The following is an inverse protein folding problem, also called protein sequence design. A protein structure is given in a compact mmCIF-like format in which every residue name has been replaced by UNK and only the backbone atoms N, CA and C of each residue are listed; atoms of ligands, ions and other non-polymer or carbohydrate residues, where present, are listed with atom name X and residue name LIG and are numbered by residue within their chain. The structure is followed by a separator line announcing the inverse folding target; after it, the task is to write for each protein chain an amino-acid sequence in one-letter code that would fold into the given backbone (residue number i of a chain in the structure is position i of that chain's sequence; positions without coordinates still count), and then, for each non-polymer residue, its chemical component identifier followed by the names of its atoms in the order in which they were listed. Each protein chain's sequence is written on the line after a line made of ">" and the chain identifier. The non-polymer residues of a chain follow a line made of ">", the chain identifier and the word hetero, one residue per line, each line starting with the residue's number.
data_IF_408818392383
#
_entry.id   IF_408818392383
#
_cell.length_a   1.000
_cell.length_b   1.000
_cell.length_c   1.000
_cell.angle_alpha   90.00
_cell.angle_beta   90.00
_cell.angle_gamma   90.00
#
_symmetry.space_group_name_H-M   'P 1'
#
loop_
_entity.id
_entity.type
_entity.pdbx_description
1 polymer ?
#
# COMPACT_ATOMS: atom_id res chain seq x y z
N UNK A 1 22.77 -43.76 -18.31
CA UNK A 1 22.39 -42.20 -18.62
C UNK A 1 21.59 -41.99 -17.05
N UNK A 2 22.31 -41.54 -16.00
CA UNK A 2 22.42 -40.11 -15.48
C UNK A 2 21.15 -39.38 -16.08
N UNK A 3 20.29 -38.63 -14.50
CA UNK A 3 21.01 -37.61 -13.64
C UNK A 3 20.12 -37.84 -12.53
N UNK A 4 20.80 -37.56 -10.91
CA UNK A 4 20.06 -36.98 -9.75
C UNK A 4 19.36 -36.29 -9.07
N UNK A 5 18.00 -36.91 -8.07
CA UNK A 5 18.15 -36.07 -6.94
C UNK A 5 16.81 -35.98 -6.57
N UNK A 6 16.50 -36.44 -5.17
CA UNK A 6 16.32 -35.81 -4.14
C UNK A 6 15.55 -34.55 -3.55
N UNK A 7 13.82 -34.78 -3.81
CA UNK A 7 13.02 -33.80 -2.47
C UNK A 7 11.99 -35.04 -1.80
N UNK A 8 12.26 -35.62 -1.10
CA UNK A 8 10.99 -34.99 0.03
C UNK A 8 11.36 -35.74 1.72
N UNK A 9 12.18 -35.42 2.27
CA UNK A 9 12.29 -35.47 3.72
C UNK A 9 12.26 -35.02 4.84
N UNK A 10 12.42 -33.34 4.67
CA UNK A 10 12.39 -32.48 5.35
C UNK A 10 11.64 -31.78 6.17
N UNK A 11 10.69 -32.93 6.75
CA UNK A 11 9.36 -32.19 7.71
C UNK A 11 9.57 -33.14 8.47
N UNK A 12 9.51 -34.13 8.69
CA UNK A 12 9.32 -35.06 9.80
C UNK A 12 10.96 -35.00 11.22
N UNK A 13 12.11 -34.35 10.29
CA UNK A 13 12.88 -34.83 11.15
C UNK A 13 13.05 -32.76 11.71
N UNK A 14 12.40 -31.64 11.74
CA UNK A 14 12.38 -30.81 12.32
C UNK A 14 11.45 -30.80 13.80
N UNK A 15 10.24 -31.41 13.47
CA UNK A 15 9.59 -31.68 14.64
C UNK A 15 10.07 -32.72 15.83
N UNK A 16 11.08 -33.61 15.18
CA UNK A 16 12.03 -34.11 16.27
C UNK A 16 13.16 -33.37 16.75
N UNK A 17 13.75 -32.47 16.31
CA UNK A 17 14.82 -31.71 16.69
C UNK A 17 14.24 -30.50 17.37
N UNK A 18 12.90 -30.22 17.22
CA UNK A 18 12.58 -29.36 18.48
C UNK A 18 11.88 -29.55 19.52
N UNK A 19 11.35 -30.23 19.57
CA UNK A 19 10.64 -31.10 20.83
C UNK A 19 11.69 -31.11 22.22
N UNK A 20 13.13 -31.45 22.35
CA UNK A 20 13.76 -31.15 23.07
C UNK A 20 14.38 -29.81 23.64
N UNK A 21 13.91 -28.91 23.09
CA UNK A 21 14.65 -27.40 22.91
C UNK A 21 13.53 -26.76 23.24
N UNK A 22 12.25 -27.17 23.61
CA UNK A 22 11.11 -26.14 23.60
C UNK A 22 10.28 -26.54 24.90
N UNK A 23 10.57 -27.77 25.68
CA UNK A 23 9.99 -28.22 26.87
C UNK A 23 11.27 -28.30 28.64
N UNK A 24 10.97 -27.45 29.20
CA UNK A 24 11.23 -28.07 30.76
C UNK A 24 9.74 -27.86 31.22
N UNK A 25 8.58 -28.40 30.91
CA UNK A 25 7.59 -28.96 30.96
C UNK A 25 7.51 -30.41 30.33
N UNK A 26 7.15 -31.24 31.32
CA UNK A 26 6.73 -33.35 31.21
C UNK A 26 5.35 -33.37 30.58
N UNK A 27 5.11 -32.08 30.22
CA UNK A 27 3.39 -32.41 29.79
C UNK A 27 2.76 -32.10 28.28
N UNK A 28 3.79 -32.13 27.54
CA UNK A 28 3.11 -31.71 25.93
C UNK A 28 3.11 -33.36 25.27
N UNK A 29 1.49 -33.25 25.01
CA UNK A 29 0.98 -34.21 24.28
C UNK A 29 0.84 -33.78 22.87
N UNK A 30 0.98 -34.18 21.84
CA UNK A 30 0.59 -34.39 20.41
C UNK A 30 -0.21 -35.66 19.93
N UNK A 31 -1.52 -34.87 19.38
CA UNK A 31 -2.88 -35.86 18.69
C UNK A 31 -2.47 -36.14 17.51
N UNK A 32 -2.33 -36.95 16.49
CA UNK A 32 -2.66 -36.91 15.45
C UNK A 32 -3.84 -38.29 14.80
N UNK A 33 -4.46 -37.75 14.28
CA UNK A 33 -5.84 -38.56 13.20
C UNK A 33 -5.65 -39.53 12.19
N UNK A 34 -5.82 -40.40 11.63
CA UNK A 34 -5.85 -40.86 10.05
C UNK A 34 -7.48 -40.66 9.95
N UNK A 35 -7.15 -40.74 8.82
CA UNK A 35 -8.53 -40.45 7.65
C UNK A 35 -9.80 -41.30 7.84
N UNK A 36 -10.02 -42.14 8.87
CA UNK A 36 -10.53 -43.28 9.40
C UNK A 36 -10.87 -43.27 11.01
N UNK A 37 -10.73 -41.59 11.43
CA UNK A 37 -10.97 -41.24 12.53
C UNK A 37 -10.50 -41.59 13.50
N UNK A 38 -9.07 -43.15 13.66
CA UNK A 38 -8.25 -43.70 14.17
C UNK A 38 -6.86 -42.50 14.98
N UNK A 39 -7.21 -42.34 16.43
CA UNK A 39 -6.49 -41.34 17.24
C UNK A 39 -5.29 -42.03 17.59
N UNK A 40 -3.78 -41.00 17.35
CA UNK A 40 -3.01 -41.58 17.97
C UNK A 40 -2.48 -40.63 19.22
N UNK A 41 -1.95 -40.90 20.17
CA UNK A 41 -1.55 -39.83 21.13
C UNK A 41 -0.10 -40.70 21.12
N UNK A 42 0.85 -39.57 21.02
CA UNK A 42 2.42 -39.74 21.50
C UNK A 42 2.32 -39.03 22.65
N UNK A 43 3.00 -39.15 23.90
CA UNK A 43 3.41 -38.61 25.26
C UNK A 43 4.81 -38.14 24.12
N UNK A 44 5.51 -37.15 25.31
CA UNK A 44 6.57 -36.60 25.03
C UNK A 44 7.41 -37.79 25.94
N UNK A 45 7.88 -38.91 25.17
CA UNK A 45 9.17 -39.92 25.70
C UNK A 45 9.97 -40.11 24.64
N UNK A 46 11.09 -40.24 24.77
CA UNK A 46 12.05 -40.31 23.98
C UNK A 46 12.21 -41.93 23.40
N UNK A 47 10.93 -42.58 24.24
CA UNK A 47 11.28 -44.40 23.80
C UNK A 47 10.08 -44.89 23.27
N UNK A 48 9.26 -44.11 22.77
CA UNK A 48 8.10 -44.89 22.16
C UNK A 48 8.25 -45.00 21.08
N UNK A 49 8.54 -46.52 20.92
CA UNK A 49 8.43 -47.06 19.37
C UNK A 49 7.03 -47.30 18.19
N UNK A 50 6.18 -46.72 18.87
CA UNK A 50 4.84 -46.70 18.54
C UNK A 50 4.84 -45.36 17.47
N UNK A 51 5.59 -43.93 17.45
CA UNK A 51 5.38 -42.86 16.81
C UNK A 51 6.60 -42.76 15.80
N UNK A 52 7.05 -43.91 15.39
CA UNK A 52 8.37 -44.10 14.66
C UNK A 52 8.11 -44.58 12.99
N UNK A 53 6.34 -44.83 12.80
CA UNK A 53 6.75 -45.99 11.56
C UNK A 53 6.20 -44.85 10.61
N UNK A 54 6.68 -45.09 9.44
CA UNK A 54 6.38 -43.83 8.43
C UNK A 54 4.93 -44.49 7.63
N UNK A 55 3.79 -43.53 8.14
CA UNK A 55 2.50 -43.51 6.93
C UNK A 55 2.86 -42.84 5.93
N UNK A 56 2.67 -44.09 4.76
CA UNK A 56 2.30 -43.71 3.08
C UNK A 56 1.33 -42.64 2.87
N UNK A 57 0.61 -42.13 3.68
CA UNK A 57 -0.72 -41.62 3.46
C UNK A 57 -0.53 -40.17 3.89
N UNK A 58 -0.63 -39.25 2.46
CA UNK A 58 -0.59 -37.83 2.27
C UNK A 58 -1.91 -37.03 2.69
N UNK A 59 -2.02 -37.19 4.27
CA UNK A 59 -3.08 -36.33 4.67
C UNK A 59 -2.78 -35.52 5.61
N UNK A 60 -3.24 -34.16 5.53
CA UNK A 60 -2.92 -32.94 6.66
C UNK A 60 -3.30 -33.42 7.74
N UNK A 61 -1.87 -32.75 8.77
CA UNK A 61 -1.65 -32.54 9.97
C UNK A 61 -2.54 -31.83 10.85
N UNK A 62 -3.75 -31.31 11.01
CA UNK A 62 -4.03 -30.23 11.97
C UNK A 62 -3.11 -30.18 13.19
N UNK A 63 -2.38 -29.62 13.79
CA UNK A 63 -1.50 -29.58 15.20
C UNK A 63 -2.66 -28.49 15.78
N UNK A 64 -3.38 -28.88 16.81
CA UNK A 64 -3.62 -27.56 17.79
C UNK A 64 -2.52 -27.46 19.14
N UNK A 65 -2.46 -26.33 19.53
CA UNK A 65 -1.51 -25.91 20.24
C UNK A 65 -2.34 -25.36 21.33
N UNK A 66 -2.49 -25.75 22.57
CA UNK A 66 -3.13 -25.24 23.48
C UNK A 66 -1.93 -24.60 24.47
N UNK A 67 -1.80 -23.10 24.44
CA UNK A 67 -0.37 -23.22 25.73
C UNK A 67 -0.54 -21.59 25.02
N UNK A 68 -1.09 -20.69 26.07
CA UNK A 68 -0.40 -19.14 25.67
C UNK A 68 1.13 -18.38 25.63
N UNK A 69 1.41 -18.20 24.84
CA UNK A 69 2.93 -17.77 24.74
C UNK A 69 2.93 -16.21 25.75
N UNK A 70 4.12 -16.67 26.07
CA UNK A 70 4.18 -15.53 26.94
C UNK A 70 4.64 -13.81 26.35
N UNK A 71 4.60 -12.75 27.00
CA UNK A 71 4.70 -11.89 25.60
C UNK A 71 6.34 -11.07 25.37
N UNK A 72 7.11 -11.90 26.02
CA UNK A 72 8.23 -12.29 26.02
C UNK A 72 9.35 -12.69 25.03
N UNK A 73 8.33 -13.88 24.55
CA UNK A 73 9.11 -14.69 23.58
C UNK A 73 8.60 -14.82 21.76
N UNK A 74 7.15 -13.52 21.93
CA UNK A 74 6.62 -12.87 20.86
C UNK A 74 7.74 -12.05 20.25
N UNK A 75 8.06 -11.15 21.31
CA UNK A 75 9.46 -10.22 21.00
C UNK A 75 10.56 -10.71 20.80
N UNK A 76 11.18 -11.81 20.88
CA UNK A 76 12.22 -12.78 20.48
C UNK A 76 12.24 -13.18 19.54
N UNK A 77 10.94 -14.25 18.96
CA UNK A 77 10.48 -14.32 18.05
C UNK A 77 10.47 -13.54 16.36
N UNK A 78 9.61 -12.53 16.78
CA UNK A 78 10.11 -11.21 16.12
C UNK A 78 11.30 -10.69 15.93
N UNK A 79 12.40 -10.82 17.04
CA UNK A 79 13.44 -9.80 16.13
C UNK A 79 14.45 -10.73 15.26
N UNK A 80 14.56 -11.98 15.31
CA UNK A 80 15.14 -12.97 14.36
C UNK A 80 14.54 -12.67 13.18
N UNK A 81 13.55 -12.29 12.76
CA UNK A 81 12.87 -12.57 11.23
C UNK A 81 13.76 -12.14 10.30
N UNK A 82 13.75 -11.16 10.21
CA UNK A 82 14.72 -10.55 8.62
C UNK A 82 15.62 -10.40 8.81
N UNK A 83 16.31 -10.47 10.42
CA UNK A 83 18.11 -10.28 10.16
C UNK A 83 18.88 -11.56 9.68
N UNK A 84 17.71 -13.10 9.66
CA UNK A 84 18.40 -14.06 9.38
C UNK A 84 19.01 -13.72 8.07
N UNK A 85 18.30 -13.22 7.09
CA UNK A 85 18.75 -12.70 5.58
C UNK A 85 19.66 -11.85 5.68
N UNK A 86 19.96 -11.26 6.25
CA UNK A 86 20.85 -10.25 6.12
C UNK A 86 22.17 -10.29 6.56
N UNK A 87 23.13 -10.99 6.03
CA UNK A 87 24.78 -11.35 6.41
C UNK A 87 25.11 -9.91 5.42
N UNK A 88 26.18 -9.28 6.63
CA UNK A 88 26.74 -7.82 6.64
C UNK A 88 26.34 -6.93 6.78
N UNK A 89 24.64 -6.68 6.66
CA UNK A 89 24.17 -5.28 6.43
C UNK A 89 23.60 -5.09 7.57
N UNK A 90 23.98 -3.88 8.24
CA UNK A 90 23.59 -3.40 9.49
C UNK A 90 21.99 -3.34 10.22
N UNK A 91 21.04 -3.23 9.11
CA UNK A 91 19.96 -3.06 9.29
C UNK A 91 18.93 -3.99 8.54
N UNK A 92 17.74 -3.76 8.50
CA UNK A 92 16.71 -4.77 8.10
C UNK A 92 15.14 -4.38 7.82
N UNK A 93 14.47 -4.20 7.10
CA UNK A 93 13.07 -3.92 7.02
C UNK A 93 12.16 -5.35 7.46
N UNK A 94 11.71 -4.93 8.77
CA UNK A 94 10.83 -6.25 9.43
C UNK A 94 9.39 -6.35 8.10
N UNK A 95 9.54 -5.26 7.30
CA UNK A 95 7.92 -5.48 6.39
C UNK A 95 7.81 -6.15 4.71
N UNK A 96 9.37 -5.56 4.62
CA UNK A 96 9.89 -6.08 3.07
C UNK A 96 11.28 -7.13 3.08
N UNK A 97 11.65 -7.36 3.87
CA UNK A 97 12.69 -8.16 4.06
C UNK A 97 14.15 -7.81 3.16
N UNK A 98 13.99 -6.28 3.12
CA UNK A 98 15.20 -6.46 2.49
C UNK A 98 16.13 -5.48 3.39
N UNK A 99 17.61 -5.79 3.37
CA UNK A 99 18.64 -5.56 4.15
C UNK A 99 19.28 -3.99 3.76
N UNK A 100 19.89 -3.10 4.33
CA UNK A 100 20.49 -1.54 4.17
C UNK A 100 21.20 -1.31 5.40
N UNK A 101 22.39 -0.14 4.93
CA UNK A 101 23.46 0.23 5.63
C UNK A 101 23.03 1.11 5.86
N UNK A 102 21.91 1.76 6.54
CA UNK A 102 21.54 3.02 7.46
C UNK A 102 20.19 2.83 7.68
N UNK A 103 20.19 3.17 8.88
CA UNK A 103 18.59 3.08 9.54
C UNK A 103 18.04 4.41 9.61
N UNK A 104 17.17 4.26 7.77
CA UNK A 104 16.65 5.53 6.83
C UNK A 104 15.15 5.42 7.62
N UNK A 105 14.73 4.70 8.66
CA UNK A 105 13.03 3.96 8.77
C UNK A 105 13.28 3.79 10.32
N UNK A 106 12.52 4.42 11.23
CA UNK A 106 12.30 3.86 12.72
C UNK A 106 12.11 2.67 12.94
N UNK A 107 11.00 1.87 11.97
CA UNK A 107 10.83 0.43 12.27
C UNK A 107 11.76 -0.69 11.68
N UNK A 108 13.51 0.22 11.09
CA UNK A 108 14.28 -1.18 10.74
C UNK A 108 14.74 -1.88 11.78
N UNK A 109 15.00 -2.80 11.94
CA UNK A 109 15.59 -3.73 12.39
C UNK A 109 17.00 -3.58 12.37
N UNK A 110 18.20 -3.64 13.70
CA UNK A 110 19.60 -3.49 13.31
C UNK A 110 19.33 -5.23 13.40
N UNK A 111 20.48 -5.72 13.09
CA UNK A 111 21.07 -7.02 12.66
C UNK A 111 22.61 -7.76 13.16
N UNK A 112 23.33 -5.92 13.83
CA UNK A 112 24.47 -6.62 14.04
C UNK A 112 24.31 -6.11 15.78
N UNK A 113 25.31 -7.19 16.56
CA UNK A 113 25.10 -7.03 17.90
C UNK A 113 26.69 -6.78 17.67
N UNK A 114 26.54 -5.31 17.56
CA UNK A 114 28.22 -4.69 17.96
C UNK A 114 28.13 -3.30 18.03
N UNK A 115 29.05 -3.07 19.35
CA UNK A 115 29.63 -1.90 19.92
C UNK A 115 28.60 -0.26 19.54
N UNK A 116 28.60 0.17 20.34
CA UNK A 116 28.19 1.98 20.31
C UNK A 116 29.20 2.39 20.59
N UNK A 117 28.47 3.41 19.43
CA UNK A 117 29.53 3.99 18.40
C UNK A 117 28.98 4.76 17.14
N UNK A 118 27.94 5.98 17.64
CA UNK A 118 27.45 6.54 16.81
C UNK A 118 26.20 7.63 17.44
N UNK A 119 26.09 8.26 18.07
CA UNK A 119 25.67 9.19 18.61
C UNK A 119 24.71 9.82 18.02
N UNK A 120 22.99 9.64 17.65
CA UNK A 120 22.50 10.03 16.90
C UNK A 120 22.21 11.34 17.50
N UNK A 121 21.89 12.91 17.09
CA UNK A 121 21.74 14.18 17.62
C UNK A 121 20.21 13.39 17.97
N UNK A 122 19.86 13.92 19.19
CA UNK A 122 18.40 14.13 20.54
C UNK A 122 17.46 15.12 19.11
N UNK A 123 16.24 14.02 19.40
CA UNK A 123 14.73 15.06 19.46
C UNK A 123 14.84 16.57 19.91
N UNK A 124 14.34 17.58 18.93
CA UNK A 124 13.98 18.64 19.65
C UNK A 124 12.57 18.89 20.67
N UNK A 125 12.92 19.47 21.49
CA UNK A 125 11.60 19.52 22.76
C UNK A 125 9.88 19.14 22.14
N UNK A 126 9.25 18.68 22.40
CA UNK A 126 7.89 19.10 21.84
C UNK A 126 7.40 19.80 22.60
N UNK A 127 6.85 21.03 21.82
CA UNK A 127 5.66 21.58 22.06
C UNK A 127 4.42 20.89 22.38
N UNK A 128 3.99 21.37 23.72
CA UNK A 128 2.71 20.54 23.97
C UNK A 128 1.62 21.51 23.36
N UNK A 129 1.28 20.92 22.40
CA UNK A 129 0.04 21.53 21.62
C UNK A 129 -1.13 20.66 21.97
N UNK A 130 -2.15 20.89 22.67
CA UNK A 130 -3.33 20.22 23.09
C UNK A 130 -4.15 19.60 21.91
N UNK A 131 -4.00 18.52 21.65
CA UNK A 131 -5.35 17.68 20.30
C UNK A 131 -6.27 18.81 20.56
N UNK A 132 -7.24 19.21 19.16
CA UNK A 132 -8.62 19.53 19.46
C UNK A 132 -9.27 18.46 19.23
N UNK A 133 -10.29 18.43 20.23
CA UNK A 133 -11.33 17.30 20.09
C UNK A 133 -11.99 16.44 19.08
N UNK A 134 -12.03 14.95 18.75
CA UNK A 134 -12.31 14.52 18.12
C UNK A 134 -13.64 14.70 17.54
N UNK A 135 -13.56 15.56 16.81
CA UNK A 135 -14.88 15.40 15.69
C UNK A 135 -15.78 14.41 15.73
N UNK A 136 -16.90 14.20 16.47
CA UNK A 136 -17.69 13.15 15.79
C UNK A 136 -18.64 13.18 14.99
N UNK A 137 -17.85 12.27 14.26
CA UNK A 137 -18.37 12.19 12.86
C UNK A 137 -18.16 10.38 12.73
N UNK A 138 -19.23 10.04 13.34
CA UNK A 138 -19.41 8.22 13.41
C UNK A 138 -19.82 7.78 12.68
N UNK A 139 -18.18 7.05 12.13
CA UNK A 139 -17.75 6.41 10.94
C UNK A 139 -18.41 4.89 10.43
N UNK A 140 -18.57 4.46 9.55
CA UNK A 140 -19.22 3.46 8.91
C UNK A 140 -19.50 1.99 9.83
N UNK A 141 -19.00 1.74 11.11
CA UNK A 141 -19.42 1.12 12.08
C UNK A 141 -20.78 1.04 12.85
N UNK A 142 -20.90 2.88 13.13
CA UNK A 142 -21.64 3.42 13.85
C UNK A 142 -23.33 3.32 13.44
N UNK A 143 -23.03 3.41 12.31
CA UNK A 143 -24.63 3.53 11.43
C UNK A 143 -25.11 2.46 11.46
N UNK A 144 -24.52 1.27 10.80
CA UNK A 144 -24.72 -0.23 10.66
C UNK A 144 -25.29 -0.87 11.94
N UNK A 145 -25.16 -0.56 12.89
CA UNK A 145 -24.84 -1.43 14.44
C UNK A 145 -26.54 -1.29 14.43
N UNK A 146 -26.98 -0.83 14.61
CA UNK A 146 -28.79 -0.57 14.62
C UNK A 146 -29.77 -1.40 13.66
N UNK A 147 -28.97 -1.65 12.34
CA UNK A 147 -29.63 -2.25 11.12
C UNK A 147 -29.32 -4.07 10.73
N UNK A 148 -30.53 -4.20 10.84
CA UNK A 148 -30.57 -5.41 10.74
C UNK A 148 -30.45 -6.22 9.32
N UNK A 149 -29.67 -5.04 8.08
CA UNK A 149 -29.97 -5.28 6.86
C UNK A 149 -29.91 -4.25 6.39
N UNK A 150 -29.91 -4.44 4.85
CA UNK A 150 -30.71 -3.22 4.12
C UNK A 150 -29.48 -1.82 4.02
N UNK A 151 -29.89 -0.81 4.31
CA UNK A 151 -28.93 0.56 4.19
C UNK A 151 -29.27 1.19 5.13
N UNK A 152 -28.15 2.48 5.35
CA UNK A 152 -28.14 3.09 6.97
C UNK A 152 -27.81 4.69 6.11
N UNK A 153 -28.73 5.81 6.79
CA UNK A 153 -28.30 6.59 6.79
C UNK A 153 -27.30 7.21 7.55
N UNK A 154 -25.58 7.76 7.20
CA UNK A 154 -24.52 8.22 8.23
C UNK A 154 -25.29 9.60 9.09
N UNK A 155 -26.13 9.97 8.43
CA UNK A 155 -26.45 11.86 8.91
C UNK A 155 -27.14 11.51 10.35
N UNK A 156 -28.62 10.35 9.41
CA UNK A 156 -29.80 9.97 10.56
C UNK A 156 -29.41 8.85 11.61
N UNK A 157 -29.13 8.10 10.79
CA UNK A 157 -29.00 7.13 11.86
C UNK A 157 -30.37 5.97 11.38
N UNK A 158 -30.69 6.25 10.80
CA UNK A 158 -32.49 5.72 10.35
C UNK A 158 -32.03 4.20 8.80
N UNK A 159 -32.46 3.24 9.40
CA UNK A 159 -32.22 2.20 8.66
C UNK A 159 -33.23 1.98 7.27
N UNK A 160 -33.01 1.95 6.05
CA UNK A 160 -34.13 1.54 4.91
C UNK A 160 -33.58 0.39 4.42
N UNK A 161 -34.45 -0.22 3.21
CA UNK A 161 -34.49 -1.39 2.60
C UNK A 161 -34.16 -1.21 1.49
N UNK A 162 -33.90 -0.23 0.98
CA UNK A 162 -32.87 0.23 -0.48
C UNK A 162 -31.88 1.72 -0.07
N UNK A 163 -31.45 1.50 -1.31
CA UNK A 163 -30.55 3.13 -1.36
C UNK A 163 -31.31 3.60 -2.05
N UNK A 164 -32.09 4.47 -1.43
CA UNK A 164 -32.80 5.79 -2.01
C UNK A 164 -31.60 7.07 -2.22
N UNK A 165 -30.19 7.16 -1.54
CA UNK A 165 -29.89 7.95 -1.49
C UNK A 165 -28.34 7.37 -1.98
N UNK A 166 -27.14 8.06 -2.32
CA UNK A 166 -25.96 7.38 -2.47
C UNK A 166 -25.28 7.34 -1.66
N UNK A 167 -25.40 8.34 -0.36
CA UNK A 167 -24.76 7.95 0.87
C UNK A 167 -24.98 7.40 1.73
N UNK A 168 -26.55 6.41 1.47
CA UNK A 168 -26.70 5.27 2.57
C UNK A 168 -25.36 4.40 2.38
N UNK A 169 -24.90 4.19 3.19
CA UNK A 169 -24.23 2.49 3.69
C UNK A 169 -24.71 1.43 3.78
N UNK A 170 -24.29 0.47 3.06
CA UNK A 170 -25.22 -0.97 2.89
C UNK A 170 -24.72 -1.30 4.92
N UNK A 171 -26.05 -1.91 4.86
CA UNK A 171 -25.63 -3.27 6.31
C UNK A 171 -25.88 -4.08 5.95
N UNK A 172 -25.53 -5.38 6.67
CA UNK A 172 -25.81 -6.66 6.96
C UNK A 172 -25.81 -7.20 5.58
N UNK A 173 -24.69 -6.53 4.53
CA UNK A 173 -23.96 -7.39 4.13
C UNK A 173 -22.28 -8.31 4.94
N UNK A 174 -22.06 -9.35 4.55
CA UNK A 174 -20.72 -9.38 5.61
C UNK A 174 -19.88 -7.98 4.93
N UNK A 175 -19.14 -7.48 5.71
CA UNK A 175 -18.08 -6.68 5.84
C UNK A 175 -17.55 -7.35 4.97
N UNK A 176 -17.21 -6.83 3.45
CA UNK A 176 -16.01 -7.81 2.39
C UNK A 176 -14.57 -7.63 3.55
N UNK A 177 -14.57 -8.03 4.74
CA UNK A 177 -13.54 -8.05 5.45
C UNK A 177 -12.45 -8.78 5.31
N UNK A 178 -11.34 -8.16 4.15
CA UNK A 178 -10.14 -8.33 3.61
C UNK A 178 -9.10 -8.53 4.81
N UNK A 179 -8.80 -9.75 5.03
CA UNK A 179 -7.33 -9.38 5.88
C UNK A 179 -6.11 -9.23 4.26
N UNK A 180 -5.26 -8.29 5.44
CA UNK A 180 -4.02 -8.11 4.60
C UNK A 180 -3.10 -9.13 4.51
N UNK A 181 -3.04 -9.81 3.25
CA UNK A 181 -1.94 -10.72 3.06
C UNK A 181 -0.87 -10.48 3.04
N UNK A 182 0.39 -11.39 2.15
CA UNK A 182 1.27 -11.16 2.34
C UNK A 182 2.12 -9.86 1.05
N UNK A 183 2.76 -9.04 1.65
CA UNK A 183 3.35 -8.15 0.66
C UNK A 183 4.18 -8.92 -0.29
N UNK A 184 3.39 -8.60 -1.37
CA UNK A 184 4.13 -9.19 -2.97
C UNK A 184 5.39 -8.28 -3.58
N UNK A 185 4.77 -6.98 -3.34
CA UNK A 185 6.18 -5.93 -3.95
C UNK A 185 6.12 -4.60 -2.99
N UNK A 186 7.26 -4.47 -2.66
CA UNK A 186 7.53 -2.24 -1.84
C UNK A 186 8.62 -1.72 -3.13
N UNK A 187 8.55 -1.00 -2.68
CA UNK A 187 9.40 0.15 -2.88
C UNK A 187 9.56 1.57 -1.43
N UNK A 188 10.69 0.91 -0.76
CA UNK A 188 11.57 1.93 0.20
C UNK A 188 11.69 3.05 0.31
N UNK A 189 12.24 2.93 -0.90
CA UNK A 189 12.94 4.46 -1.56
C UNK A 189 14.43 4.55 -0.73
N UNK A 190 15.14 3.73 -0.17
CA UNK A 190 16.34 3.51 0.05
C UNK A 190 17.52 3.43 -0.86
N UNK A 191 18.45 4.26 -1.35
CA UNK A 191 19.50 4.31 -1.83
C UNK A 191 19.84 3.60 -1.52
N UNK A 192 20.00 2.46 -1.81
CA UNK A 192 20.93 1.06 -1.33
C UNK A 192 22.27 1.17 -2.81
N UNK A 193 22.51 1.84 -3.52
CA UNK A 193 23.06 1.97 -4.46
C UNK A 193 23.98 3.60 -4.22
N UNK A 194 23.91 4.09 -3.06
CA UNK A 194 24.44 5.58 -3.33
C UNK A 194 24.48 6.81 -4.65
N UNK A 195 23.41 6.33 -5.55
CA UNK A 195 23.56 7.01 -6.73
C UNK A 195 22.31 8.22 -6.28
N UNK A 196 21.31 7.74 -5.42
CA UNK A 196 20.19 9.29 -5.23
C UNK A 196 19.47 8.89 -6.24
N UNK A 197 19.40 8.00 -7.40
CA UNK A 197 18.22 7.21 -8.19
C UNK A 197 17.19 5.99 -7.39
N UNK A 198 15.91 6.70 -8.18
CA UNK A 198 14.86 5.02 -7.64
C UNK A 198 15.84 3.88 -8.43
N UNK A 199 15.54 2.88 -8.07
CA UNK A 199 15.30 1.70 -8.06
C UNK A 199 15.29 1.40 -10.07
N UNK A 200 15.66 0.68 -10.79
CA UNK A 200 15.50 1.30 -12.29
C UNK A 200 14.93 -0.41 -12.87
N UNK A 201 15.03 -1.23 -11.47
CA UNK A 201 13.75 -2.57 -11.38
C UNK A 201 12.86 -2.51 -11.05
N UNK A 202 12.29 -1.14 -10.56
CA UNK A 202 10.84 -0.93 -10.01
C UNK A 202 10.35 0.12 -10.85
N UNK A 203 11.27 1.08 -11.42
CA UNK A 203 10.65 2.84 -12.11
C UNK A 203 11.11 2.66 -13.57
N UNK A 204 10.62 3.53 -14.27
CA UNK A 204 11.02 3.68 -15.81
C UNK A 204 10.97 6.05 -15.31
N UNK A 205 11.80 6.41 -16.12
CA UNK A 205 10.99 7.92 -16.19
C UNK A 205 10.35 8.06 -17.27
N UNK A 206 9.13 8.59 -17.32
CA UNK A 206 8.23 8.57 -18.91
C UNK A 206 9.02 10.46 -18.53
N UNK A 207 9.72 10.36 -19.41
CA UNK A 207 10.34 12.12 -20.05
C UNK A 207 9.25 12.49 -20.81
N UNK A 208 9.41 13.93 -21.27
CA UNK A 208 8.32 14.90 -22.39
C UNK A 208 7.48 15.53 -21.56
N UNK A 209 6.91 16.01 -22.81
CA UNK A 209 5.37 16.95 -22.58
C UNK A 209 4.11 16.10 -21.79
N UNK A 210 3.46 16.75 -21.43
CA UNK A 210 1.73 16.12 -21.32
C UNK A 210 0.99 17.38 -22.06
N UNK A 211 1.05 17.20 -23.10
CA UNK A 211 -0.22 18.30 -23.54
C UNK A 211 -1.80 17.85 -23.54
N UNK A 212 -1.96 16.65 -23.07
CA UNK A 212 -3.39 16.21 -23.29
C UNK A 212 -4.08 17.34 -22.03
N UNK A 213 -3.78 17.37 -20.88
CA UNK A 213 -4.27 18.28 -20.07
C UNK A 213 -4.16 19.82 -20.03
N UNK A 214 -3.24 20.56 -20.77
CA UNK A 214 -2.69 21.70 -20.96
C UNK A 214 -1.66 22.20 -19.85
N UNK A 215 -0.98 20.64 -19.55
CA UNK A 215 0.24 20.69 -18.32
C UNK A 215 1.35 21.90 -18.89
N UNK A 216 1.77 22.53 -18.24
CA UNK A 216 3.04 23.19 -18.49
C UNK A 216 4.39 23.06 -18.42
N UNK A 217 4.94 21.93 -17.56
CA UNK A 217 6.19 21.16 -16.68
C UNK A 217 6.45 20.27 -18.20
N UNK A 218 8.07 20.09 -18.30
CA UNK A 218 8.52 18.99 -18.90
C UNK A 218 9.01 18.24 -17.98
N UNK A 219 8.57 16.84 -18.08
CA UNK A 219 9.03 15.79 -17.34
C UNK A 219 10.29 15.27 -17.64
N UNK A 220 11.44 15.20 -16.76
CA UNK A 220 12.59 15.06 -16.87
C UNK A 220 13.07 13.60 -15.70
N UNK A 221 14.42 13.49 -16.23
CA UNK A 221 15.18 12.26 -14.93
C UNK A 221 16.27 12.88 -14.72
N UNK A 222 16.23 14.06 -14.75
CA UNK A 222 17.45 15.16 -13.55
C UNK A 222 17.16 14.94 -12.08
N UNK A 223 18.11 14.73 -10.98
CA UNK A 223 18.44 14.41 -10.02
C UNK A 223 17.68 15.52 -9.39
N UNK A 224 17.30 16.97 -9.66
CA UNK A 224 16.68 17.74 -9.61
C UNK A 224 15.33 17.75 -9.47
N UNK A 225 14.73 17.12 -10.29
CA UNK A 225 13.50 16.82 -10.45
C UNK A 225 12.86 15.48 -9.72
N UNK A 226 13.89 14.40 -9.08
CA UNK A 226 13.76 13.51 -9.05
C UNK A 226 14.81 12.44 -8.37
N UNK A 227 14.57 12.65 -7.24
CA UNK A 227 16.15 11.32 -6.13
C UNK A 227 15.49 11.19 -4.95
N UNK A 228 16.21 10.28 -4.42
CA UNK A 228 16.26 9.97 -3.26
C UNK A 228 17.47 10.18 -2.25
N UNK A 229 16.71 10.53 -1.03
CA UNK A 229 17.45 11.50 0.50
C UNK A 229 16.82 10.93 1.64
N UNK A 230 17.24 10.43 2.40
CA UNK A 230 16.68 9.84 3.61
C UNK A 230 15.83 9.34 3.49
N UNK A 231 15.98 8.23 2.72
CA UNK A 231 14.91 6.64 2.42
C UNK A 231 13.61 7.19 2.17
N UNK A 232 13.84 8.65 1.17
CA UNK A 232 12.75 8.96 0.79
C UNK A 232 12.71 9.83 -0.54
N UNK A 233 11.53 8.94 -1.46
CA UNK A 233 12.00 9.37 -3.03
C UNK A 233 11.00 10.98 -2.90
N UNK A 234 11.95 11.89 -3.36
CA UNK A 234 11.52 13.34 -4.01
C UNK A 234 11.03 13.19 -4.87
N UNK A 235 9.87 14.08 -5.79
CA UNK A 235 9.80 14.76 -7.19
C UNK A 235 9.01 15.78 -6.83
N UNK A 236 10.06 16.75 -7.31
CA UNK A 236 9.76 17.95 -7.13
C UNK A 236 9.80 18.89 -8.74
N UNK A 237 8.37 19.41 -8.30
CA UNK A 237 8.17 20.59 -9.63
C UNK A 237 9.09 21.79 -9.19
N UNK A 238 9.52 22.77 -10.19
CA UNK A 238 10.46 23.75 -10.06
C UNK A 238 10.65 24.87 -10.95
N UNK A 239 10.41 25.62 -11.18
CA UNK A 239 11.03 26.98 -12.35
C UNK A 239 11.98 27.08 -12.20
N UNK A 240 11.85 26.83 -13.85
CA UNK A 240 13.60 26.44 -14.88
C UNK A 240 12.82 26.58 -16.53
N UNK A 241 14.10 27.99 -16.95
CA UNK A 241 13.86 27.83 -18.59
C UNK A 241 14.16 26.42 -18.93
N UNK A 242 13.74 25.56 -19.24
CA UNK A 242 14.41 24.30 -19.81
C UNK A 242 13.81 24.54 -21.86
N UNK A 243 15.26 24.24 -22.40
CA UNK A 243 14.81 23.77 -23.31
C UNK A 243 14.17 25.21 -24.45
N UNK A 244 14.32 26.21 -23.94
CA UNK A 244 14.04 27.31 -24.22
C UNK A 244 12.39 27.05 -24.79
N UNK A 245 11.86 26.34 -24.31
CA UNK A 245 10.23 26.61 -24.28
C UNK A 245 9.10 26.21 -23.40
N UNK A 246 9.78 25.86 -22.30
CA UNK A 246 9.50 25.19 -20.54
C UNK A 246 9.78 25.86 -19.99
N UNK A 247 8.87 26.48 -18.70
CA UNK A 247 9.22 27.24 -17.81
C UNK A 247 9.09 26.43 -16.20
N UNK A 248 8.52 25.27 -16.43
CA UNK A 248 8.49 24.29 -15.07
C UNK A 248 9.09 23.15 -15.59
N UNK A 249 10.07 22.29 -14.66
CA UNK A 249 10.33 20.91 -14.67
C UNK A 249 9.79 20.29 -13.77
N UNK A 250 9.63 18.84 -13.73
CA UNK A 250 9.19 18.36 -13.12
C UNK A 250 9.44 16.36 -13.34
N UNK A 251 9.00 15.28 -12.37
CA UNK A 251 9.31 14.06 -12.89
C UNK A 251 7.94 13.40 -12.64
N UNK A 252 7.85 12.50 -13.70
CA UNK A 252 6.71 11.36 -13.86
C UNK A 252 7.29 10.04 -13.85
N UNK A 253 7.39 9.13 -12.90
CA UNK A 253 7.51 7.59 -12.67
C UNK A 253 6.82 6.31 -12.91
N UNK A 254 6.79 6.07 -13.65
CA UNK A 254 6.27 4.40 -13.71
C UNK A 254 6.78 2.95 -13.71
N UNK A 255 5.98 2.30 -13.16
CA UNK A 255 6.14 0.72 -12.77
C UNK A 255 5.87 0.14 -14.25
N UNK A 256 5.78 0.67 -15.45
CA UNK A 256 5.15 0.25 -16.65
C UNK A 256 6.31 -0.92 -17.31
N UNK A 257 5.73 -1.95 -17.81
CA UNK A 257 6.72 -3.03 -18.34
C UNK A 257 7.83 -3.40 -17.12
N UNK A 258 7.57 -3.10 -15.71
CA UNK A 258 7.90 -3.77 -14.91
C UNK A 258 7.50 -4.72 -13.80
N UNK A 259 6.55 -3.58 -13.20
CA UNK A 259 5.30 -4.43 -11.99
C UNK A 259 3.56 -3.90 -12.43
N UNK A 260 3.18 -4.43 -12.34
CA UNK A 260 1.52 -4.53 -12.65
C UNK A 260 0.47 -5.20 -11.66
N UNK A 261 -0.85 -4.30 -11.33
CA UNK A 261 -1.23 -5.19 -10.14
C UNK A 261 -3.08 -4.82 -10.84
N UNK A 262 -3.28 -6.20 -10.33
CA UNK A 262 -5.20 -6.25 -10.81
C UNK A 262 -5.88 -6.28 -9.38
N UNK A 263 -7.17 -6.68 -9.17
CA UNK A 263 -8.19 -7.06 -8.63
C UNK A 263 -7.39 -8.02 -7.41
N UNK A 264 -7.94 -8.62 -6.19
CA UNK A 264 -7.26 -8.45 -5.52
C UNK A 264 -5.76 -8.16 -4.29
N UNK A 265 -5.61 -7.19 -4.76
CA UNK A 265 -4.38 -6.03 -4.38
C UNK A 265 -4.58 -4.90 -3.92
N UNK A 266 -4.14 -4.48 -2.48
CA UNK A 266 -4.01 -3.29 -1.93
C UNK A 266 -2.93 -2.17 -2.20
N UNK A 267 -3.29 -1.56 -2.77
CA UNK A 267 -1.83 -0.72 -3.10
C UNK A 267 -1.97 0.67 -2.02
N UNK A 268 -1.28 0.57 -1.42
CA UNK A 268 -0.93 1.90 -0.22
C UNK A 268 0.57 2.60 0.03
N UNK A 269 0.42 3.72 -0.65
CA UNK A 269 1.38 4.64 -0.23
C UNK A 269 1.60 5.56 0.26
N UNK A 270 2.54 5.98 1.25
CA UNK A 270 2.92 6.73 2.14
C UNK A 270 3.62 8.37 1.71
N UNK A 271 2.64 9.08 1.77
CA UNK A 271 3.22 10.39 1.15
C UNK A 271 2.95 11.78 1.92
N UNK A 272 3.51 13.17 1.42
CA UNK A 272 3.56 14.09 1.82
C UNK A 272 3.09 14.61 0.32
N UNK A 273 2.11 15.61 -0.37
CA UNK A 273 1.76 16.23 -1.07
C UNK A 273 1.74 17.97 -1.28
N UNK A 274 2.66 18.40 -1.85
CA UNK A 274 2.78 19.66 -2.16
C UNK A 274 1.61 20.67 -2.26
N UNK A 275 1.67 21.86 -1.89
CA UNK A 275 0.19 22.84 -1.41
C UNK A 275 0.53 23.96 -2.47
N UNK A 276 1.59 24.20 -2.99
CA UNK A 276 1.73 25.71 -4.00
C UNK A 276 0.42 25.47 -5.09
N UNK A 277 -0.31 26.70 -5.03
CA UNK A 277 -1.69 26.30 -6.27
C UNK A 277 -0.66 26.34 -7.82
N UNK A 278 -1.65 25.97 -8.73
CA UNK A 278 -0.42 25.40 -9.67
C UNK A 278 -0.18 23.80 -9.76
N UNK A 279 -0.05 23.44 -8.86
CA UNK A 279 0.61 22.16 -8.66
C UNK A 279 -1.11 21.11 -8.64
N UNK A 280 -0.42 20.08 -8.99
CA UNK A 280 -0.83 18.90 -9.43
C UNK A 280 -0.47 17.69 -8.98
N UNK A 281 -0.09 17.16 -7.96
CA UNK A 281 0.28 15.91 -7.74
C UNK A 281 -0.28 14.92 -7.74
N UNK A 282 -0.31 13.30 -8.06
CA UNK A 282 -0.58 12.52 -8.39
C UNK A 282 -0.27 10.86 -8.13
N UNK A 283 -0.85 9.99 -7.20
CA UNK A 283 -0.39 8.64 -7.17
C UNK A 283 -1.85 8.32 -7.84
N UNK A 284 -1.46 7.50 -9.20
CA UNK A 284 -2.36 6.87 -9.85
C UNK A 284 -2.11 5.71 -10.83
N UNK A 285 -2.54 5.49 -11.49
CA UNK A 285 -2.83 3.92 -12.41
C UNK A 285 -3.22 3.72 -13.65
N UNK A 286 -2.59 3.30 -14.73
CA UNK A 286 -3.34 3.55 -16.15
C UNK A 286 -3.07 1.45 -16.48
N UNK A 287 -3.68 0.90 -17.06
CA UNK A 287 -3.81 -0.65 -17.70
C UNK A 287 -2.46 -0.82 -18.58
N UNK A 288 -2.19 -2.07 -18.16
CA UNK A 288 -0.85 -2.54 -18.78
C UNK A 288 -0.84 -2.89 -20.44
N UNK A 289 -2.32 -2.92 -20.72
CA UNK A 289 -2.72 -3.26 -21.97
C UNK A 289 -3.96 -2.70 -22.07
N UNK A 290 -3.91 -2.14 -23.61
CA UNK A 290 -5.67 -1.29 -23.58
C UNK A 290 -6.59 -2.31 -24.04
N UNK A 291 -6.98 -2.98 -23.26
CA UNK A 291 -7.70 -4.47 -23.65
C UNK A 291 -8.98 -4.06 -24.43
N UNK A 292 -9.73 -2.70 -24.21
CA UNK A 292 -11.16 -2.82 -24.31
C UNK A 292 -10.16 -1.00 -25.02
N UNK A 293 -9.42 -0.84 -25.85
CA UNK A 293 -9.13 0.23 -26.83
C UNK A 293 -8.60 1.05 -25.73
N UNK A 294 -7.98 2.41 -26.52
CA UNK A 294 -7.05 3.43 -25.82
C UNK A 294 -7.88 4.28 -24.72
N UNK A 295 -7.20 4.86 -23.58
CA UNK A 295 -8.23 5.47 -22.81
C UNK A 295 -9.42 6.50 -23.06
N UNK A 296 -10.58 6.70 -22.46
CA UNK A 296 -10.77 6.46 -20.75
C UNK A 296 -11.01 4.99 -21.26
N UNK A 297 -11.41 4.21 -22.43
CA UNK A 297 -12.19 2.88 -22.55
C UNK A 297 -11.64 1.62 -21.53
N UNK A 298 -9.49 1.56 -21.50
CA UNK A 298 -8.98 0.49 -20.84
C UNK A 298 -8.79 0.98 -19.19
N UNK A 299 -9.75 2.13 -18.69
CA UNK A 299 -9.57 2.65 -17.62
C UNK A 299 -8.39 3.07 -16.96
N UNK A 300 -8.94 4.26 -15.80
CA UNK A 300 -7.58 4.67 -14.59
C UNK A 300 -8.28 4.55 -13.55
N UNK A 301 -7.03 4.68 -12.43
CA UNK A 301 -7.28 4.37 -11.16
C UNK A 301 -6.44 5.74 -10.36
N UNK A 302 -7.31 6.79 -10.08
CA UNK A 302 -6.43 7.67 -9.14
C UNK A 302 -6.71 7.34 -7.68
N UNK A 303 -5.45 6.89 -7.29
CA UNK A 303 -5.51 6.80 -6.02
C UNK A 303 -5.59 7.80 -5.46
N UNK A 304 -4.60 8.71 -5.46
CA UNK A 304 -5.25 9.91 -4.83
C UNK A 304 -4.74 11.19 -6.11
N UNK A 305 -5.57 12.21 -6.24
CA UNK A 305 -5.23 13.06 -6.83
C UNK A 305 -5.25 14.79 -5.78
N UNK A 306 -4.41 16.04 -5.88
CA UNK A 306 -5.12 16.76 -5.33
C UNK A 306 -4.46 17.99 -6.56
N UNK A 307 -4.90 19.26 -6.03
CA UNK A 307 -4.56 20.51 -6.57
C UNK A 307 -4.40 21.74 -5.82
N UNK A 308 -3.32 22.27 -5.55
CA UNK A 308 -2.99 24.01 -4.79
C UNK A 308 -4.44 24.68 -4.72
N UNK A 309 -4.39 24.58 -6.10
CA UNK A 309 -6.46 25.28 -5.60
C UNK A 309 -7.39 25.33 -5.30
N UNK A 310 -7.14 23.88 -4.27
CA UNK A 310 -8.26 23.28 -3.83
C UNK A 310 -7.65 22.97 -2.11
N UNK A 311 -7.74 23.72 -1.16
CA UNK A 311 -7.43 23.74 0.30
C UNK A 311 -7.70 22.11 0.87
N UNK A 312 -7.00 21.53 1.21
CA UNK A 312 -6.86 20.58 2.72
C UNK A 312 -7.96 18.98 1.74
N UNK A 313 -7.99 19.49 0.47
CA UNK A 313 -8.76 18.27 -0.48
C UNK A 313 -7.75 17.28 -1.00
N UNK A 314 -8.11 15.49 -0.81
CA UNK A 314 -7.23 14.72 -1.66
C UNK A 314 -9.08 14.21 -2.36
N UNK A 315 -8.48 13.69 -3.69
CA UNK A 315 -9.72 13.55 -4.70
C UNK A 315 -8.99 11.65 -4.84
N UNK A 316 -10.05 11.00 -4.72
CA UNK A 316 -9.90 9.51 -5.18
C UNK A 316 -11.18 9.43 -5.98
N UNK A 317 -10.57 8.70 -7.88
CA UNK A 317 -11.09 9.01 -8.82
C UNK A 317 -11.13 8.03 -9.55
N UNK A 318 -12.42 7.03 -10.42
CA UNK A 318 -12.16 6.32 -11.86
C UNK A 318 -12.48 6.78 -13.07
N UNK A 319 -11.57 6.77 -14.17
CA UNK A 319 -11.91 6.97 -15.41
C UNK A 319 -12.50 5.51 -15.84
N UNK A 320 -13.32 5.97 -16.73
CA UNK A 320 -13.84 4.67 -17.69
C UNK A 320 -14.07 5.27 -19.10
N UNK A 321 -14.51 4.46 -20.39
CA UNK A 321 -15.31 4.89 -21.23
C UNK A 321 -16.87 5.56 -21.23
N UNK A 322 -17.68 5.00 -19.67
CA UNK A 322 -18.81 5.43 -19.26
C UNK A 322 -18.77 6.89 -18.38
N UNK A 323 -17.65 6.78 -17.41
CA UNK A 323 -17.27 7.56 -16.65
C UNK A 323 -16.59 8.19 -17.00
N UNK A 324 -15.97 9.77 -17.14
CA UNK A 324 -14.73 10.82 -17.40
C UNK A 324 -15.11 11.96 -17.72
N UNK A 325 -14.04 12.56 -17.32
CA UNK A 325 -13.88 14.30 -17.56
C UNK A 325 -14.31 14.48 -18.49
N UNK A 326 -14.08 14.13 -20.30
CA UNK A 326 -14.40 14.99 -20.83
C UNK A 326 -15.94 14.66 -21.21
N UNK A 327 -16.80 13.66 -20.35
CA UNK A 327 -17.95 13.77 -20.55
C UNK A 327 -18.87 14.51 -19.13
N UNK A 328 -18.15 14.42 -18.21
CA UNK A 328 -18.90 14.90 -16.59
C UNK A 328 -19.39 13.76 -16.05
N UNK A 329 -19.21 12.76 -16.12
CA UNK A 329 -19.89 11.47 -15.86
C UNK A 329 -18.64 10.79 -14.97
N UNK A 330 -17.70 11.35 -14.58
CA UNK A 330 -16.57 10.45 -13.87
C UNK A 330 -17.02 10.26 -12.19
N UNK A 331 -16.37 9.05 -11.84
CA UNK A 331 -16.74 8.54 -10.76
C UNK A 331 -15.89 8.61 -9.85
N UNK A 332 -15.74 9.68 -8.82
CA UNK A 332 -15.12 9.97 -7.32
C UNK A 332 -15.73 9.88 -6.31
N UNK A 333 -14.86 10.74 -5.25
CA UNK A 333 -15.39 11.40 -4.16
C UNK A 333 -13.80 12.23 -3.49
N UNK A 334 -14.47 12.99 -2.45
CA UNK A 334 -13.29 13.41 -2.06
C UNK A 334 -12.78 13.22 -0.25
N UNK A 335 -12.11 13.78 0.42
CA UNK A 335 -11.52 13.22 1.69
C UNK A 335 -11.06 14.79 1.79
N UNK A 336 -11.13 15.44 3.28
CA UNK A 336 -10.57 16.83 3.57
C UNK A 336 -9.46 15.86 4.65
N UNK A 337 -7.94 16.42 4.52
CA UNK A 337 -6.95 16.31 5.26
C UNK A 337 -6.26 17.20 4.90
N UNK A 338 -5.16 17.51 5.52
CA UNK A 338 -3.87 18.33 5.75
C UNK A 338 -2.88 17.80 4.30
N UNK A 339 -3.13 17.50 3.57
CA UNK A 339 -2.01 16.59 2.21
C UNK A 339 -0.51 17.13 2.45
N UNK A 340 0.14 18.18 2.74
CA UNK A 340 1.37 18.71 3.74
C UNK A 340 1.94 18.30 4.43
N UNK A 341 1.16 17.26 5.71
CA UNK A 341 1.55 16.17 6.26
C UNK A 341 1.93 14.53 5.59
N UNK A 342 2.24 13.52 6.13
CA UNK A 342 2.46 12.14 6.35
C UNK A 342 0.80 11.59 6.45
N UNK A 343 0.46 10.84 4.89
CA UNK A 343 -0.51 10.07 5.25
C UNK A 343 -0.45 9.11 4.27
N UNK A 344 -1.07 8.27 4.53
CA UNK A 344 -1.34 6.59 3.52
C UNK A 344 -2.28 6.88 2.80
N UNK A 345 -2.37 6.92 1.95
CA UNK A 345 -3.15 6.53 0.58
C UNK A 345 -3.24 5.23 0.12
N UNK A 346 -4.46 5.25 0.27
CA UNK A 346 -4.44 3.18 -0.16
C UNK A 346 -5.85 3.09 -1.36
N UNK A 347 -5.67 1.73 -2.01
CA UNK A 347 -7.07 1.33 -2.14
C UNK A 347 -6.93 0.04 -1.87
N UNK A 348 -8.34 -0.58 -1.95
CA UNK A 348 -8.26 -2.04 -2.15
C UNK A 348 -8.81 -2.45 -3.39
N UNK A 349 -8.27 -3.04 -4.09
CA UNK A 349 -8.88 -3.34 -5.45
C UNK A 349 -9.90 -4.81 -5.34
N UNK A 350 -10.58 -4.84 -5.25
CA UNK A 350 -11.56 -6.47 -5.44
C UNK A 350 -12.31 -6.48 -6.92
N UNK A 351 -12.68 -7.82 -6.97
CA UNK A 351 -13.20 -7.75 -8.70
C UNK A 351 -14.63 -7.43 -8.50
N UNK A 352 -15.48 -7.02 -7.19
CA UNK A 352 -16.57 -6.55 -7.16
C UNK A 352 -16.64 -4.97 -7.22
N UNK A 353 -15.87 -4.57 -6.29
CA UNK A 353 -15.33 -2.83 -6.36
C UNK A 353 -14.03 -2.13 -5.44
N UNK A 354 -13.92 -0.99 -5.54
CA UNK A 354 -12.75 -0.63 -4.91
C UNK A 354 -13.43 0.56 -4.06
N UNK A 355 -12.53 0.18 -3.22
CA UNK A 355 -12.10 1.50 -1.88
C UNK A 355 -10.88 2.10 -1.72
N UNK A 356 -11.49 3.55 -1.43
CA UNK A 356 -10.28 4.39 -1.32
C UNK A 356 -10.18 4.80 0.27
N UNK A 357 -9.20 4.98 0.77
CA UNK A 357 -8.61 5.08 2.14
C UNK A 357 -7.89 6.18 2.28
N UNK A 358 -8.13 7.01 3.07
CA UNK A 358 -6.58 8.14 4.12
C UNK A 358 -6.38 7.77 5.38
N UNK A 359 -5.58 7.31 5.27
CA UNK A 359 -4.95 7.12 6.98
C UNK A 359 -6.26 5.87 7.92
N UNK A 360 -6.45 4.89 6.88
CA UNK A 360 -7.42 3.86 6.67
C UNK A 360 -8.77 3.89 7.11
N UNK A 361 -8.97 5.48 7.26
CA UNK A 361 -10.59 6.09 7.03
C UNK A 361 -11.56 5.66 4.99
N UNK A 362 -11.73 5.12 5.05
CA UNK A 362 -13.05 4.81 4.11
C UNK A 362 -13.90 6.12 3.54
N UNK A 363 -13.17 7.04 2.44
CA UNK A 363 -14.13 7.99 1.76
C UNK A 363 -14.60 7.33 0.69
N UNK A 364 -14.41 7.25 -0.31
CA UNK A 364 -14.72 6.02 -1.75
C UNK A 364 -14.84 4.61 -1.80
N UNK A 365 -16.37 4.52 -2.51
CA UNK A 365 -16.23 2.75 -3.14
C UNK A 365 -17.14 3.38 -4.15
N UNK A 366 -16.18 2.26 -5.13
CA UNK A 366 -16.80 2.72 -6.64
C UNK A 366 -17.04 1.29 -6.70
N UNK A 367 -18.21 0.47 -7.18
CA UNK A 367 -18.64 -0.92 -7.58
C UNK A 367 -19.34 -0.57 -9.37
N UNK A 368 -19.00 -1.32 -9.85
CA UNK A 368 -19.88 -1.73 -11.53
C UNK A 368 -21.27 -1.62 -11.01
N UNK A 369 -22.32 -0.68 -11.98
CA UNK A 369 -23.94 -1.19 -11.89
C UNK A 369 -23.72 -2.45 -12.72
N UNK A 370 -23.16 -2.56 -13.75
CA UNK A 370 -22.76 -3.53 -14.91
C UNK A 370 -21.71 -4.39 -15.19
N UNK A 371 -21.69 -5.80 -15.89
CA UNK A 371 -20.21 -6.15 -15.74
C UNK A 371 -20.12 -5.82 -17.41
N UNK A 372 -20.17 -4.41 -17.76
CA UNK A 372 -19.77 -4.15 -18.83
C UNK A 372 -18.38 -3.13 -18.74
N UNK A 373 -17.52 -3.63 -19.78
CA UNK A 373 -16.13 -3.11 -19.82
C UNK A 373 -16.09 -1.58 -19.71
N UNK A 374 -17.31 -0.82 -20.21
CA UNK A 374 -17.06 0.48 -20.45
C UNK A 374 -17.72 1.38 -19.19
N UNK A 375 -17.85 0.75 -18.38
CA UNK A 375 -18.28 0.52 -16.87
C UNK A 375 -17.27 0.47 -15.80
N UNK A 376 -16.76 -0.44 -16.22
CA UNK A 376 -15.82 -1.55 -14.89
C UNK A 376 -14.50 -2.39 -15.85
N UNK A 377 -13.59 -1.78 -16.52
CA UNK A 377 -12.78 -2.22 -17.07
C UNK A 377 -11.64 -2.73 -16.17
N UNK A 378 -12.25 -3.33 -15.07
CA UNK A 378 -10.79 -3.23 -13.57
C UNK A 378 -11.00 -4.11 -13.70
N UNK A 379 -11.13 -5.00 -14.54
CA UNK A 379 -10.64 -6.67 -14.52
C UNK A 379 -8.92 -6.84 -14.66
N UNK A 380 -9.11 -6.23 -15.38
CA UNK A 380 -7.20 -6.39 -16.12
C UNK A 380 -6.12 -5.82 -15.25
N UNK A 381 -4.57 -5.75 -15.35
CA UNK A 381 -3.49 -5.22 -14.91
C UNK A 381 -3.32 -3.52 -15.21
N UNK A 382 -3.15 -3.24 -13.82
CA UNK A 382 -2.38 -1.27 -14.05
C UNK A 382 -1.69 -1.55 -13.36
N UNK A 383 -0.88 -0.52 -14.14
CA UNK A 383 0.94 -0.54 -13.65
C UNK A 383 0.90 1.09 -12.74
N UNK A 384 1.24 1.24 -11.76
CA UNK A 384 1.57 2.60 -10.61
C UNK A 384 2.13 3.99 -11.34
N UNK A 385 1.45 5.09 -11.42
CA UNK A 385 2.12 6.51 -11.88
C UNK A 385 2.36 7.29 -10.68
N UNK A 386 3.47 8.27 -10.78
CA UNK A 386 3.78 9.07 -9.52
C UNK A 386 4.31 10.50 -10.27
N UNK A 387 4.15 11.58 -9.93
CA UNK A 387 4.40 12.44 -10.19
C UNK A 387 3.61 14.28 -9.76
N UNK A 388 4.32 15.19 -10.48
CA UNK A 388 3.64 16.10 -9.86
C UNK A 388 3.69 17.20 -11.24
N UNK A 389 2.44 17.26 -11.36
CA UNK A 389 2.06 18.21 -12.78
C UNK A 389 2.24 19.88 -12.39
N UNK A 390 2.36 20.59 -13.62
CA UNK A 390 2.37 22.26 -12.99
C UNK A 390 0.98 22.98 -14.04
N UNK A 391 0.09 23.43 -13.58
CA UNK A 391 -0.54 24.40 -13.90
C UNK A 391 -1.70 23.38 -14.60
N UNK A 392 -2.02 23.18 -16.27
CA UNK A 392 -3.78 22.36 -16.46
C UNK A 392 -4.74 22.87 -16.13
N UNK A 393 -5.96 22.72 -16.78
CA UNK A 393 -7.23 22.94 -16.64
C UNK A 393 -7.77 22.78 -15.35
N UNK A 394 -6.84 21.76 -14.56
CA UNK A 394 -7.78 21.48 -13.41
C UNK A 394 -6.48 22.02 -12.51
N UNK A 395 -5.06 21.94 -11.90
CA UNK A 395 -4.17 22.09 -11.40
C UNK A 395 -4.54 23.79 -11.09
N UNK A 396 -4.44 24.44 -12.39
CA UNK A 396 -4.14 26.03 -12.21
C UNK A 396 -5.65 26.76 -12.41
N UNK A 397 -6.50 26.03 -12.41
CA UNK A 397 -7.88 26.40 -12.15
C UNK A 397 -8.22 27.84 -11.72
N UNK A 398 -7.89 27.99 -10.73
CA UNK A 398 -7.82 28.81 -9.80
C UNK A 398 -7.18 30.47 -10.32
N UNK A 399 -5.81 30.38 -10.80
CA UNK A 399 -5.31 31.16 -11.32
C UNK A 399 -5.45 32.02 -12.70
N UNK A 400 -5.22 33.27 -12.57
CA UNK A 400 -5.33 33.99 -13.72
C UNK A 400 -4.16 34.24 -14.42
N UNK A 401 -4.11 33.52 -15.57
CA UNK A 401 -3.00 33.54 -16.29
C UNK A 401 -1.88 32.30 -15.97
N UNK A 402 -2.02 31.32 -15.24
CA UNK A 402 -1.13 30.09 -14.75
C UNK A 402 -0.53 30.50 -13.79
N UNK A 403 0.22 29.73 -13.28
CA UNK A 403 1.30 29.57 -12.02
C UNK A 403 2.40 30.42 -12.10
N UNK A 404 2.40 31.62 -11.20
CA UNK A 404 4.19 32.38 -11.00
C UNK A 404 5.14 31.94 -10.47
N UNK A 405 6.27 31.94 -11.06
CA UNK A 405 7.51 31.75 -10.61
C UNK A 405 8.25 32.54 -9.38
N UNK A 406 7.28 33.24 -8.91
CA UNK A 406 7.78 34.74 -8.15
C UNK A 406 6.84 34.87 -6.98
N UNK A 407 5.30 34.09 -6.85
CA UNK A 407 4.59 34.06 -6.15
C UNK A 407 4.60 33.01 -5.11
N UNK A 408 5.18 33.02 -3.81
CA UNK A 408 5.48 32.15 -2.51
C UNK A 408 4.57 30.80 -2.53
N UNK A 409 3.12 31.07 -2.56
CA UNK A 409 2.20 30.46 -2.38
C UNK A 409 1.72 29.50 -4.10
N UNK A 410 2.81 30.11 -4.89
CA UNK A 410 2.80 28.77 -6.41
C UNK A 410 3.92 28.79 -6.74
N UNK A 411 4.37 28.76 -7.23
CA UNK A 411 6.35 27.99 -7.57
C UNK A 411 7.47 29.40 -7.83
N UNK A 412 7.35 30.15 -6.55
CA UNK A 412 8.27 31.22 -5.75
C UNK A 412 9.00 29.78 -4.84
N UNK A 413 9.01 29.06 -4.95
CA UNK A 413 9.39 27.97 -4.17
C UNK A 413 9.29 26.67 -4.53
N UNK A 414 9.90 25.51 -4.55
CA UNK A 414 10.20 24.41 -5.26
C UNK A 414 8.90 23.36 -4.26
N UNK A 415 8.22 22.74 -5.03
CA UNK A 415 6.93 22.10 -5.23
C UNK A 415 7.39 20.86 -4.96
N UNK A 416 7.14 20.20 -3.46
CA UNK A 416 8.17 18.39 -3.91
C UNK A 416 6.92 17.64 -3.44
N UNK A 417 6.75 16.62 -4.15
CA UNK A 417 6.01 15.08 -3.58
C UNK A 417 7.02 14.60 -2.81
N UNK A 418 6.73 13.98 -1.48
CA UNK A 418 7.89 13.58 -0.92
C UNK A 418 7.00 11.87 -1.14
N UNK A 419 7.79 10.38 -1.18
CA UNK A 419 7.06 9.25 -1.08
C UNK A 419 7.69 8.43 -0.15
N UNK A 420 7.17 8.13 1.33
CA UNK A 420 8.48 7.40 2.30
C UNK A 420 8.34 5.64 1.33
N UNK A 421 7.56 5.18 1.15
CA UNK A 421 7.28 3.70 0.44
C UNK A 421 5.85 3.88 -0.59
N UNK A 422 5.92 2.91 -1.07
CA UNK A 422 4.80 2.20 -1.98
C UNK A 422 4.93 0.32 -1.39
N UNK A 423 3.45 0.48 -1.08
CA UNK A 423 3.51 -1.11 -0.89
C UNK A 423 2.54 -2.09 -1.43
N UNK A 424 2.50 -3.20 -1.72
CA UNK A 424 1.33 -4.40 -2.54
C UNK A 424 1.27 -5.02 -1.76
N UNK A 425 0.06 -5.79 -1.50
CA UNK A 425 -0.27 -7.00 -0.73
C UNK A 425 -1.59 -7.41 -1.38
N UNK A 426 -1.29 -8.73 -1.03
CA UNK A 426 -3.00 -9.51 -1.44
C UNK A 426 -3.66 -9.07 -0.97
N UNK A 427 -5.35 -8.87 -0.95
CA UNK A 427 -6.14 -9.35 -0.42
C UNK A 427 -6.51 -10.42 -0.06
N UNK A 428 -6.93 -10.65 1.32
CA UNK A 428 -7.21 -12.37 1.08
C UNK A 428 -9.07 -12.01 2.20
N UNK A 429 -10.15 -12.91 1.41
CA UNK A 429 -11.29 -12.91 1.62
C UNK A 429 -11.34 -13.38 3.14
N UNK A 430 -12.16 -12.78 4.31
CA UNK A 430 -12.54 -13.55 5.19
C UNK A 430 -13.55 -14.37 4.77
N UNK A 431 -13.02 -16.06 5.20
CA UNK A 431 -14.24 -16.26 4.95
C UNK A 431 -14.67 -17.42 5.99
N UNK A 432 -16.05 -16.32 6.51
CA UNK A 432 -16.81 -16.49 7.35
C UNK A 432 -17.18 -17.90 7.90
N UNK A 433 -16.87 -18.87 8.77
CA UNK A 433 -17.28 -20.29 8.56
C UNK A 433 -17.98 -20.93 9.83
#
# INVERSE_FOLDING_TARGET
>A
MAVTRTATVYWLLLVAALLPRIADSSEAEAEAADSRGRTLRCAASPNDSRCLKPSTDHSMLQVNYRGGLSSTLVQQVQKADCCSGCPGKPFCSPQSQNCYLSKNKDYYRSCSEAGDGGLAPAPPPGDGGLAPAPAQGGGFAECCAACAGGFCSPISKNCYTARAKDYYEKCGGVDDAVELGEMVWSDEFDDVTGSGRVNSSNWRYNNGDNPNNQELQYYTDKPDNSHLQDGVLKITAKCENYKDKWSYTSARLVTKDLADWGPGHRVHVRAKLPTGRGTWPAIWMLPSHDVYGGWPNSGEIDIVETVGCTSGKVYGTVHTGAYNHMKNTQKGSHYFTDFSEWHNYTIDWLDSHMKWYVDGQLYHTFAPDTGSSDRWPFSQKFYLILNVAVGGSWGGFCLSGGPSCSQENEFGTDQTMQVDFVRIHKLIPKIEG
#
